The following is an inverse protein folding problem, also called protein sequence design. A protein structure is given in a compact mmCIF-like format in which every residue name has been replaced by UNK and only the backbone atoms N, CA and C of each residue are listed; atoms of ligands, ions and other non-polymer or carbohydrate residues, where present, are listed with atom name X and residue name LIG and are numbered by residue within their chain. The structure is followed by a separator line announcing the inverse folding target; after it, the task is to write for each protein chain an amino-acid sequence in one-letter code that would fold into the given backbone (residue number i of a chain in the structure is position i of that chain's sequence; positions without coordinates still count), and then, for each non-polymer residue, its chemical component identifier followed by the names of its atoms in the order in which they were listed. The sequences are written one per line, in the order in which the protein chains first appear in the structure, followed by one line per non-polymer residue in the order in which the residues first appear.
data_IF_022560253635
#
_entry.id   IF_022560253635
#
_cell.length_a   1.000
_cell.length_b   1.000
_cell.length_c   1.000
_cell.angle_alpha   90.00
_cell.angle_beta   90.00
_cell.angle_gamma   90.00
#
_symmetry.space_group_name_H-M   'P 1'
#
loop_
_entity.id
_entity.type
_entity.pdbx_description
1 polymer ?
#
# COMPACT_ATOMS: atom_id res chain seq x y z
N UNK A 1 44.00 -2.53 -12.43
CA UNK A 1 43.15 -2.52 -14.03
C UNK A 1 41.87 -3.63 -14.05
N UNK A 2 41.85 -4.79 -12.99
CA UNK A 2 41.17 -5.53 -13.04
C UNK A 2 39.86 -4.92 -12.91
N UNK A 3 39.49 -3.99 -11.90
CA UNK A 3 38.28 -3.64 -11.63
C UNK A 3 37.21 -2.88 -12.45
N UNK A 4 38.07 -2.07 -13.47
CA UNK A 4 37.53 -1.43 -14.63
C UNK A 4 36.92 -2.41 -15.63
N UNK A 5 37.97 -3.28 -15.39
CA UNK A 5 37.11 -4.24 -16.70
C UNK A 5 35.60 -4.65 -15.94
N UNK A 6 35.34 -4.82 -14.86
CA UNK A 6 34.61 -5.64 -14.24
C UNK A 6 32.84 -4.75 -13.89
N UNK A 7 33.41 -3.34 -14.00
CA UNK A 7 32.51 -2.28 -14.03
C UNK A 7 32.20 -1.99 -15.48
N UNK A 8 32.69 -2.06 -16.37
CA UNK A 8 32.18 -2.29 -17.66
C UNK A 8 31.25 -3.58 -17.93
N UNK A 9 31.49 -4.68 -17.61
CA UNK A 9 30.23 -5.69 -17.59
C UNK A 9 29.34 -5.27 -17.03
N UNK A 10 28.83 -4.37 -15.94
CA UNK A 10 27.96 -3.93 -15.06
C UNK A 10 27.04 -3.38 -15.45
N UNK A 11 27.20 -2.13 -16.37
CA UNK A 11 27.25 -1.34 -17.09
C UNK A 11 26.35 -2.00 -17.98
N UNK A 12 26.65 -2.28 -19.07
CA UNK A 12 26.10 -3.13 -20.37
C UNK A 12 24.84 -3.76 -20.14
N UNK A 13 25.21 -4.64 -18.67
CA UNK A 13 24.37 -5.27 -18.20
C UNK A 13 22.61 -4.22 -17.44
N UNK A 14 23.72 -3.04 -17.03
CA UNK A 14 22.01 -2.07 -16.73
C UNK A 14 21.14 -1.70 -18.03
N UNK A 15 22.10 -1.26 -19.06
CA UNK A 15 21.47 -0.66 -20.36
C UNK A 15 20.03 -1.27 -20.98
N UNK A 16 19.67 -2.51 -20.78
CA UNK A 16 18.65 -2.54 -21.07
C UNK A 16 17.25 -2.51 -20.03
N UNK A 17 17.75 -2.32 -18.84
CA UNK A 17 17.16 -2.40 -17.49
C UNK A 17 16.77 -0.47 -17.77
N UNK A 18 18.12 0.17 -17.61
CA UNK A 18 17.72 1.55 -18.10
C UNK A 18 17.29 2.30 -19.38
N UNK A 19 16.87 1.49 -20.97
CA UNK A 19 16.67 2.20 -21.61
C UNK A 19 15.01 1.57 -21.58
N UNK A 20 14.49 0.48 -21.01
CA UNK A 20 13.17 0.01 -20.13
C UNK A 20 12.41 1.07 -19.69
N UNK A 21 12.81 1.64 -18.34
CA UNK A 21 13.12 2.85 -17.61
C UNK A 21 13.29 4.10 -18.36
N UNK A 22 13.86 4.37 -19.21
CA UNK A 22 13.67 5.25 -20.16
C UNK A 22 12.47 5.64 -21.10
N UNK A 23 11.87 4.75 -21.40
CA UNK A 23 11.10 5.02 -22.61
C UNK A 23 9.73 4.51 -21.83
N UNK A 24 9.65 3.63 -20.72
CA UNK A 24 8.56 3.33 -19.99
C UNK A 24 7.89 4.15 -19.53
N UNK A 25 9.10 4.62 -18.47
CA UNK A 25 8.44 5.76 -17.05
C UNK A 25 9.02 6.90 -17.56
N UNK A 26 10.29 7.42 -17.20
CA UNK A 26 10.82 8.92 -17.96
C UNK A 26 9.42 9.19 -19.70
N UNK A 27 9.96 9.26 -20.55
CA UNK A 27 9.44 9.53 -21.38
C UNK A 27 7.41 10.17 -21.40
N UNK A 28 7.06 9.17 -20.08
CA UNK A 28 5.58 9.01 -20.15
C UNK A 28 5.50 10.48 -19.25
N UNK A 29 6.71 10.69 -18.69
CA UNK A 29 6.54 11.91 -17.52
C UNK A 29 6.42 13.28 -18.12
N UNK A 30 6.98 13.28 -19.17
CA UNK A 30 7.00 14.37 -20.30
C UNK A 30 5.56 15.05 -20.44
N UNK A 31 4.51 13.83 -20.41
CA UNK A 31 2.89 14.08 -20.43
C UNK A 31 2.48 14.74 -20.05
N UNK A 32 3.45 15.37 -18.82
CA UNK A 32 2.74 16.41 -17.45
C UNK A 32 2.45 17.94 -18.29
N UNK A 33 3.24 18.38 -19.93
CA UNK A 33 2.70 19.35 -20.34
C UNK A 33 0.98 19.51 -20.86
N UNK A 34 0.60 18.42 -21.11
CA UNK A 34 -0.67 18.75 -21.28
C UNK A 34 -1.56 18.99 -20.30
N UNK A 35 -1.17 19.14 -19.13
CA UNK A 35 -2.02 19.63 -17.89
C UNK A 35 -1.89 21.27 -18.05
N UNK A 36 -0.73 22.26 -18.53
CA UNK A 36 -0.85 23.35 -18.99
C UNK A 36 -1.41 23.86 -20.38
N UNK A 37 -2.01 22.51 -21.01
CA UNK A 37 -2.33 22.53 -22.56
C UNK A 37 -4.16 22.61 -21.80
N UNK A 38 -4.92 23.06 -23.33
CA UNK A 38 -6.17 22.89 -23.62
C UNK A 38 -5.53 21.73 -24.82
N UNK A 39 -5.98 20.39 -24.69
CA UNK A 39 -5.19 19.40 -25.34
C UNK A 39 -6.39 19.02 -25.90
N UNK A 40 -5.85 19.01 -27.60
CA UNK A 40 -6.40 18.22 -28.29
C UNK A 40 -5.83 17.00 -28.61
N UNK A 41 -6.84 15.76 -28.49
CA UNK A 41 -6.31 14.69 -29.25
C UNK A 41 -5.82 14.94 -30.85
N UNK A 42 -6.35 15.20 -31.52
CA UNK A 42 -6.63 15.92 -32.91
C UNK A 42 -5.14 16.38 -33.51
N UNK A 43 -4.90 17.05 -32.50
CA UNK A 43 -3.63 17.94 -33.03
C UNK A 43 -2.42 17.67 -31.92
N UNK A 44 -2.40 16.77 -31.05
CA UNK A 44 -1.16 16.10 -30.16
C UNK A 44 -0.70 17.12 -28.93
N UNK A 45 0.27 17.02 -28.20
CA UNK A 45 0.79 17.73 -27.18
C UNK A 45 1.64 18.90 -28.01
N UNK A 46 2.14 18.88 -29.01
CA UNK A 46 3.29 19.88 -29.82
C UNK A 46 2.70 21.48 -29.95
N UNK A 47 0.95 20.67 -31.07
CA UNK A 47 0.30 22.22 -31.29
C UNK A 47 -0.55 22.28 -30.65
N UNK A 48 -1.41 21.51 -29.16
CA UNK A 48 -2.34 22.12 -28.12
C UNK A 48 -2.08 23.64 -27.77
N UNK A 49 -3.36 24.09 -27.56
CA UNK A 49 -2.66 25.82 -27.18
C UNK A 49 -2.27 25.86 -25.35
N UNK A 50 -1.09 26.44 -25.32
CA UNK A 50 -0.98 26.45 -23.87
C UNK A 50 -1.68 27.35 -23.10
N UNK A 51 -2.36 26.95 -22.01
CA UNK A 51 -3.29 27.58 -21.09
C UNK A 51 -2.85 27.61 -19.36
N UNK A 52 -1.49 27.54 -19.30
CA UNK A 52 -0.64 28.00 -18.25
C UNK A 52 -1.69 27.15 -17.04
N UNK A 53 -2.19 27.77 -15.83
CA UNK A 53 -2.96 26.79 -14.51
C UNK A 53 -4.43 27.09 -14.74
N UNK A 54 -4.85 27.50 -15.76
CA UNK A 54 -6.40 27.12 -15.95
C UNK A 54 -7.31 26.35 -16.21
N UNK A 55 -6.56 25.16 -16.30
CA UNK A 55 -7.33 23.71 -16.13
C UNK A 55 -7.06 23.24 -14.37
N UNK A 56 -5.94 23.75 -13.74
CA UNK A 56 -5.66 23.88 -12.31
C UNK A 56 -6.97 24.78 -11.72
N UNK A 57 -6.72 26.53 -12.23
CA UNK A 57 -7.97 26.55 -11.46
C UNK A 57 -9.76 25.69 -11.41
N UNK A 58 -9.82 25.87 -12.89
CA UNK A 58 -11.02 25.03 -13.30
C UNK A 58 -11.12 23.51 -12.26
N UNK A 59 -10.23 22.91 -11.81
CA UNK A 59 -10.33 21.60 -11.15
C UNK A 59 -10.40 22.76 -9.68
N UNK A 60 -9.79 23.52 -9.28
CA UNK A 60 -10.12 23.70 -7.65
C UNK A 60 -11.23 24.35 -8.03
N UNK A 61 -12.01 24.54 -8.36
CA UNK A 61 -13.42 25.38 -8.74
C UNK A 61 -14.29 24.19 -8.46
N UNK A 62 -14.06 23.04 -9.06
CA UNK A 62 -15.21 21.79 -8.85
C UNK A 62 -15.01 21.68 -7.37
N UNK A 63 -16.16 21.67 -6.86
CA UNK A 63 -17.19 20.77 -5.14
C UNK A 63 -16.02 19.25 -4.99
N UNK A 64 -16.11 18.62 -5.87
CA UNK A 64 -15.76 17.22 -5.95
C UNK A 64 -14.12 16.88 -5.96
N UNK A 65 -13.28 17.89 -5.85
CA UNK A 65 -11.94 17.56 -5.93
C UNK A 65 -11.47 17.90 -4.55
N UNK A 66 -12.18 18.74 -3.80
CA UNK A 66 -12.19 19.08 -2.26
C UNK A 66 -11.79 17.50 -1.51
N UNK A 67 -13.24 17.17 -1.85
CA UNK A 67 -13.84 16.10 -1.22
C UNK A 67 -12.42 14.69 -1.57
N UNK A 68 -12.69 14.60 -2.98
CA UNK A 68 -11.19 13.71 -3.23
C UNK A 68 -10.15 13.94 -2.42
N UNK A 69 -9.75 14.68 -2.85
CA UNK A 69 -8.51 15.19 -2.20
C UNK A 69 -8.11 14.83 -0.56
N UNK A 70 -9.44 15.56 -0.24
CA UNK A 70 -9.34 14.87 1.53
C UNK A 70 -10.03 13.71 1.58
N UNK A 71 -10.36 12.62 1.44
CA UNK A 71 -10.65 10.92 1.30
C UNK A 71 -9.48 10.60 0.79
N UNK A 72 -8.54 11.41 -0.49
CA UNK A 72 -7.55 10.14 -0.39
C UNK A 72 -6.14 10.66 0.89
N UNK A 73 -6.41 11.70 1.23
CA UNK A 73 -5.32 12.18 2.63
C UNK A 73 -5.62 11.44 3.93
N UNK A 74 -7.19 11.48 4.10
CA UNK A 74 -7.71 10.41 4.96
C UNK A 74 -6.95 9.22 5.17
N UNK A 75 -7.83 8.14 3.78
CA UNK A 75 -7.26 7.04 3.20
C UNK A 75 -5.90 6.69 3.77
N UNK A 76 -5.23 7.54 2.77
CA UNK A 76 -3.52 6.88 2.95
C UNK A 76 -2.74 7.37 4.71
N UNK A 77 -2.96 8.51 5.32
CA UNK A 77 -2.83 8.60 6.62
C UNK A 77 -3.48 7.67 7.32
N UNK A 78 -4.15 7.02 7.26
CA UNK A 78 -5.64 5.87 8.04
C UNK A 78 -4.26 4.48 7.59
N UNK A 79 -3.74 4.03 6.46
CA UNK A 79 -3.40 3.07 6.05
C UNK A 79 -1.48 2.80 6.72
N UNK A 80 -1.04 4.43 6.31
CA UNK A 80 0.11 4.59 7.05
C UNK A 80 -0.09 4.03 8.22
N UNK A 81 -0.65 4.58 9.47
CA UNK A 81 -0.98 4.28 11.02
C UNK A 81 -1.12 2.94 11.13
N UNK A 82 -2.27 2.48 10.58
CA UNK A 82 -2.79 0.72 10.80
C UNK A 82 -1.88 0.12 10.37
N UNK A 83 -0.69 0.48 9.44
CA UNK A 83 0.58 -0.87 8.61
C UNK A 83 0.88 -0.40 9.39
N UNK A 84 1.82 0.47 10.47
CA UNK A 84 2.38 1.04 11.38
C UNK A 84 2.02 0.11 12.89
N UNK A 85 1.49 0.29 13.33
CA UNK A 85 0.78 0.01 14.69
C UNK A 85 -0.10 -1.33 14.68
N UNK A 86 -0.48 -2.08 14.04
CA UNK A 86 -1.28 -3.47 13.48
C UNK A 86 -0.11 -4.39 13.88
N UNK A 87 0.72 -4.29 12.95
CA UNK A 87 1.94 -5.29 12.82
C UNK A 87 2.90 -5.07 14.18
N UNK A 88 3.33 -4.52 14.31
CA UNK A 88 4.15 -3.89 15.50
C UNK A 88 3.08 -4.23 16.75
N UNK A 89 2.19 -4.15 17.27
CA UNK A 89 1.91 -4.74 18.16
C UNK A 89 1.68 -6.38 18.16
N UNK A 90 1.48 -6.86 17.07
CA UNK A 90 1.14 -8.50 17.06
C UNK A 90 2.36 -8.75 16.68
N UNK A 91 3.29 -8.33 16.52
CA UNK A 91 5.14 -8.65 16.01
C UNK A 91 5.16 -8.68 17.58
N UNK A 92 5.19 -7.90 18.44
CA UNK A 92 5.56 -8.17 19.96
C UNK A 92 4.91 -8.97 20.65
N UNK A 93 3.69 -9.29 20.91
CA UNK A 93 2.42 -10.06 21.09
C UNK A 93 3.56 -11.57 20.57
N UNK A 94 3.66 -11.58 19.38
CA UNK A 94 4.09 -13.09 19.13
C UNK A 94 5.54 -13.40 19.64
N UNK A 95 6.51 -12.16 20.16
CA UNK A 95 7.35 -12.63 20.39
C UNK A 95 7.38 -12.92 21.50
N UNK A 96 6.38 -12.26 22.67
CA UNK A 96 6.25 -12.50 23.75
C UNK A 96 5.52 -13.73 23.92
N UNK A 97 4.80 -14.35 22.81
CA UNK A 97 4.10 -15.83 22.93
C UNK A 97 4.60 -17.06 23.49
N UNK A 98 4.59 -17.43 24.23
CA UNK A 98 5.01 -18.67 25.34
C UNK A 98 4.89 -20.30 24.82
N UNK A 99 3.83 -20.30 23.58
CA UNK A 99 3.43 -21.63 23.42
C UNK A 99 3.89 -21.96 21.79
N UNK A 100 5.30 -22.28 22.07
CA UNK A 100 6.34 -22.16 20.15
C UNK A 100 5.75 -23.13 19.19
N UNK A 101 4.65 -23.83 19.87
CA UNK A 101 4.13 -25.11 18.33
C UNK A 101 2.82 -24.27 18.29
N UNK A 102 2.23 -22.92 18.67
CA UNK A 102 1.48 -22.20 17.59
C UNK A 102 1.88 -21.17 16.90
N UNK A 103 2.83 -20.56 17.54
CA UNK A 103 4.04 -19.68 16.51
C UNK A 103 3.50 -19.61 15.73
N UNK A 104 4.42 -20.90 14.70
CA UNK A 104 4.42 -21.47 13.10
C UNK A 104 3.09 -20.90 12.66
N UNK A 105 1.78 -22.32 12.79
CA UNK A 105 0.29 -22.20 12.50
C UNK A 105 0.14 -20.91 12.59
N UNK A 106 0.23 -19.88 13.63
CA UNK A 106 -0.59 -18.36 13.39
C UNK A 106 -0.13 -17.20 12.59
N UNK A 107 1.25 -17.27 12.33
CA UNK A 107 2.10 -16.72 11.16
C UNK A 107 1.48 -17.24 9.88
N UNK A 108 1.28 -18.67 9.50
CA UNK A 108 1.03 -18.71 8.10
C UNK A 108 -0.42 -18.86 7.97
N UNK A 109 -1.30 -18.46 8.99
CA UNK A 109 -2.89 -17.90 8.81
C UNK A 109 -3.02 -16.30 8.59
N UNK A 110 -1.95 -16.16 9.45
CA UNK A 110 -2.02 -14.33 9.19
C UNK A 110 -1.36 -13.74 7.68
N UNK A 111 -0.55 -14.38 6.99
CA UNK A 111 0.32 -14.15 5.79
C UNK A 111 -0.81 -14.46 5.12
N UNK A 112 -1.83 -15.43 5.05
CA UNK A 112 -2.49 -16.01 3.62
C UNK A 112 -3.25 -14.50 2.98
N UNK A 113 -3.89 -13.43 3.69
CA UNK A 113 -4.54 -12.50 2.76
C UNK A 113 -3.77 -12.02 2.19
N UNK A 114 -2.00 -11.96 1.94
CA UNK A 114 -1.56 -11.28 1.62
C UNK A 114 -0.79 -11.66 0.09
N UNK A 115 -1.35 -12.94 0.04
CA UNK A 115 -1.00 -13.46 -1.56
C UNK A 115 -2.22 -13.99 -2.00
N UNK A 116 -3.47 -13.11 -1.93
CA UNK A 116 -4.74 -12.89 -3.14
C UNK A 116 -4.21 -11.71 -3.33
N UNK A 117 -4.56 -11.78 -4.59
CA UNK A 117 -4.39 -10.81 -5.58
C UNK A 117 -6.02 -9.61 -5.09
N UNK A 118 -5.69 -8.20 -5.62
CA UNK A 118 -6.32 -6.91 -5.09
C UNK A 118 -7.74 -7.31 -5.66
N UNK A 119 -7.58 -8.14 -6.80
CA UNK A 119 -9.46 -8.70 -7.52
C UNK A 119 -9.88 -9.42 -6.71
N UNK A 120 -9.60 -10.59 -6.46
CA UNK A 120 -9.90 -11.63 -5.48
C UNK A 120 -10.38 -11.13 -4.26
N UNK A 121 -9.26 -10.20 -3.69
CA UNK A 121 -9.88 -9.25 -2.00
C UNK A 121 -11.35 -8.68 -2.29
N UNK A 122 -10.89 -7.77 -3.33
CA UNK A 122 -12.16 -6.91 -3.85
C UNK A 122 -13.23 -7.68 -4.09
N UNK A 123 -14.03 -9.13 -4.84
CA UNK A 123 -14.66 -9.64 -4.89
C UNK A 123 -15.38 -10.30 -3.48
N UNK A 124 -14.39 -10.73 -2.70
CA UNK A 124 -14.28 -11.46 -1.49
C UNK A 124 -15.31 -10.06 -0.18
N UNK A 125 -14.70 -8.81 -0.27
CA UNK A 125 -15.13 -7.50 0.34
C UNK A 125 -16.39 -7.21 0.17
N UNK A 126 -16.74 -7.13 -1.39
CA UNK A 126 -17.98 -6.86 -2.34
C UNK A 126 -19.10 -8.02 -1.91
N UNK A 127 -18.75 -9.00 -1.56
CA UNK A 127 -19.32 -10.38 -1.21
C UNK A 127 -19.71 -10.32 0.53
N UNK A 128 -18.92 -10.13 1.17
CA UNK A 128 -19.25 -9.91 2.48
C UNK A 128 -19.79 -8.23 2.98
N UNK A 129 -19.45 -7.35 2.52
CA UNK A 129 -20.21 -6.03 2.46
C UNK A 129 -20.98 -5.83 1.90
N UNK A 130 -21.60 -6.28 0.58
CA UNK A 130 -22.77 -6.32 -0.31
C UNK A 130 -24.19 -6.15 0.58
N UNK A 131 -24.73 -5.06 -0.18
CA UNK A 131 -26.36 -5.36 0.01
C UNK A 131 -26.73 -6.55 0.69
N UNK A 132 -26.61 -7.42 -0.23
CA UNK A 132 -27.87 -8.75 0.27
C UNK A 132 -26.35 -9.96 0.98
N UNK A 133 -25.17 -8.92 1.46
CA UNK A 133 -23.94 -10.52 1.76
C UNK A 133 -24.09 -10.25 3.12
N UNK A 134 -23.49 -11.44 3.73
CA UNK A 134 -23.45 -11.67 5.18
C UNK A 134 -23.92 -11.02 6.36
N UNK A 135 -22.98 -9.87 6.19
CA UNK A 135 -23.24 -8.85 6.94
C UNK A 135 -24.31 -8.36 7.22
N UNK A 136 -24.54 -7.55 6.36
CA UNK A 136 -26.40 -7.16 6.12
C UNK A 136 -27.40 -8.24 6.67
N UNK A 137 -27.52 -9.32 6.04
CA UNK A 137 -28.57 -10.58 6.32
C UNK A 137 -28.15 -10.82 8.02
N UNK A 138 -26.85 -10.51 8.10
CA UNK A 138 -26.78 -10.79 10.20
C UNK A 138 -27.35 -9.27 10.37
N UNK A 139 -27.51 -8.12 10.61
CA UNK A 139 -27.78 -7.24 10.42
C UNK A 139 -29.14 -7.17 10.32
N UNK A 140 -29.58 -7.68 9.47
CA UNK A 140 -31.72 -8.07 9.44
C UNK A 140 -31.59 -9.06 10.83
N UNK A 141 -31.49 -10.18 10.82
CA UNK A 141 -31.69 -10.83 11.46
C UNK A 141 -31.40 -10.27 13.26
N UNK A 142 -30.60 -9.23 13.31
CA UNK A 142 -30.78 -8.45 15.06
C UNK A 142 -31.82 -7.16 14.71
N UNK A 143 -32.81 -7.49 13.31
CA UNK A 143 -33.33 -6.51 13.44
C UNK A 143 -33.68 -4.80 12.72
N UNK A 144 -32.17 -5.29 12.61
CA UNK A 144 -31.75 -3.70 11.80
C UNK A 144 -31.87 -3.73 10.68
N UNK A 145 -32.26 -2.48 9.69
CA UNK A 145 -31.86 -2.39 8.20
C UNK A 145 -30.35 -2.40 7.21
N UNK A 146 -30.41 -3.13 6.52
CA UNK A 146 -29.23 -3.11 5.44
C UNK A 146 -28.69 -2.04 5.68
N UNK A 147 -27.28 -1.82 5.30
CA UNK A 147 -26.44 -1.27 5.37
C UNK A 147 -25.69 -0.54 4.36
N UNK A 148 -25.62 0.66 3.30
CA UNK A 148 -24.73 0.13 2.11
C UNK A 148 -23.74 1.10 2.36
N UNK A 149 -22.21 -0.55 2.65
CA UNK A 149 -21.12 0.24 3.20
C UNK A 149 -20.34 0.80 2.18
N UNK A 150 -20.41 0.84 0.59
CA UNK A 150 -19.68 1.12 -0.54
C UNK A 150 -20.29 3.04 -0.91
N UNK A 151 -21.67 2.89 -0.61
CA UNK A 151 -22.32 4.46 -0.83
C UNK A 151 -22.07 5.02 -0.06
N UNK A 152 -21.71 4.97 1.35
CA UNK A 152 -21.62 6.00 2.44
C UNK A 152 -20.09 6.13 2.74
N UNK A 153 -19.47 7.72 2.63
CA UNK A 153 -18.60 7.79 2.44
C UNK A 153 -18.05 7.60 4.00
N UNK A 154 -18.89 7.56 5.09
CA UNK A 154 -18.25 7.34 6.79
C UNK A 154 -18.05 6.07 6.53
N UNK A 155 -18.63 4.94 6.00
CA UNK A 155 -18.18 3.12 5.97
C UNK A 155 -16.89 3.00 5.10
N UNK A 156 -17.08 3.59 4.08
CA UNK A 156 -15.77 3.31 2.56
C UNK A 156 -14.93 3.71 2.78
N UNK A 157 -14.19 4.82 3.55
CA UNK A 157 -12.94 4.60 4.10
C UNK A 157 -12.40 3.88 5.20
N UNK A 158 -13.09 3.59 6.76
CA UNK A 158 -13.11 2.66 7.65
C UNK A 158 -12.47 1.42 6.40
N UNK A 159 -13.63 1.13 5.50
CA UNK A 159 -13.24 -0.24 5.06
C UNK A 159 -12.42 -0.38 4.08
N UNK A 160 -11.82 0.00 3.54
CA UNK A 160 -10.23 0.07 2.82
C UNK A 160 -9.67 0.46 3.38
N UNK A 161 -9.77 1.25 4.28
CA UNK A 161 -8.25 1.24 5.29
C UNK A 161 -8.03 0.00 5.85
N UNK A 162 -9.60 -0.64 6.45
CA UNK A 162 -8.64 -1.97 7.26
C UNK A 162 -8.81 -3.52 6.39
N UNK A 163 -9.44 -3.60 4.96
CA UNK A 163 -8.57 -4.35 3.78
C UNK A 163 -7.71 -4.22 3.51
N UNK A 164 -6.77 -2.89 3.39
CA UNK A 164 -5.40 -2.59 3.32
C UNK A 164 -4.84 -3.47 4.43
N UNK A 165 -5.19 -2.92 5.62
CA UNK A 165 -3.98 -3.35 7.34
C UNK A 165 -4.44 -4.73 7.07
N UNK A 166 -5.21 -5.58 6.63
CA UNK A 166 -5.99 -7.00 7.25
C UNK A 166 -4.98 -7.68 5.83
N UNK A 167 -5.06 -7.30 4.72
CA UNK A 167 -4.12 -8.06 3.68
C UNK A 167 -2.51 -7.78 4.11
N UNK A 168 -2.14 -6.61 4.27
CA UNK A 168 -0.50 -6.34 4.51
C UNK A 168 -0.16 -6.90 5.97
N UNK A 169 -1.22 -7.02 6.89
CA UNK A 169 -1.00 -7.51 8.17
C UNK A 169 -0.13 -8.33 8.92
N UNK A 170 0.38 -9.69 8.02
CA UNK A 170 1.12 -10.57 7.78
C UNK A 170 2.32 -10.52 7.69
N UNK A 171 2.29 -9.56 6.31
CA UNK A 171 3.93 -9.57 5.73
C UNK A 171 4.32 -8.33 6.60
N UNK A 172 3.60 -7.35 7.26
CA UNK A 172 4.51 -6.33 7.71
C UNK A 172 5.07 -7.07 9.29
N UNK A 173 3.82 -7.71 9.39
CA UNK A 173 4.45 -8.61 11.05
C UNK A 173 6.13 -9.07 11.10
N UNK A 174 5.86 -10.11 10.52
CA UNK A 174 7.32 -10.74 9.84
C UNK A 174 8.44 -10.12 9.97
N UNK A 175 8.44 -8.57 8.70
CA UNK A 175 9.47 -7.20 9.35
C UNK A 175 9.75 -7.21 10.64
N UNK A 176 8.78 -6.80 11.46
CA UNK A 176 9.04 -6.21 12.41
C UNK A 176 9.41 -7.20 13.86
N UNK A 177 8.92 -8.92 13.44
CA UNK A 177 9.29 -9.39 14.12
C UNK A 177 10.96 -9.83 13.97
N UNK A 178 11.52 -9.94 12.53
CA UNK A 178 12.72 -10.23 12.43
C UNK A 178 13.86 -8.54 13.07
N UNK A 179 13.29 -7.36 12.89
CA UNK A 179 14.22 -6.35 13.31
C UNK A 179 13.76 -6.70 14.87
N UNK A 180 12.96 -7.08 15.22
CA UNK A 180 13.04 -7.09 17.18
C UNK A 180 14.16 -8.26 16.93
N UNK A 181 14.28 -9.47 16.02
CA UNK A 181 15.03 -10.75 17.25
C UNK A 181 16.24 -10.20 16.51
N UNK A 182 16.74 -9.51 15.58
CA UNK A 182 18.47 -8.92 14.94
C UNK A 182 18.66 -8.26 16.21
N UNK A 183 18.06 -7.06 16.64
CA UNK A 183 18.37 -6.50 17.73
C UNK A 183 18.96 -7.05 19.46
N UNK A 184 17.98 -8.11 19.35
CA UNK A 184 18.18 -9.04 20.55
C UNK A 184 19.79 -10.18 20.29
N UNK A 185 19.55 -10.41 19.16
CA UNK A 185 20.92 -11.11 19.07
C UNK A 185 22.37 -9.89 18.85
N UNK A 186 22.15 -8.88 18.50
CA UNK A 186 23.47 -7.73 19.21
C UNK A 186 23.67 -7.79 20.14
N UNK A 187 22.25 -6.82 20.97
CA UNK A 187 22.68 -7.07 22.61
C UNK A 187 23.21 -7.97 23.12
N UNK A 188 23.03 -9.45 22.97
CA UNK A 188 23.47 -10.74 23.36
C UNK A 188 25.15 -10.92 22.81
N UNK A 189 25.07 -9.92 21.54
CA UNK A 189 27.04 -10.61 20.72
C UNK A 189 27.83 -9.16 22.17
N UNK A 190 27.06 -8.13 22.03
CA UNK A 190 28.25 -7.46 23.09
C UNK A 190 27.56 -7.42 24.48
N UNK A 191 26.98 -7.99 24.80
CA UNK A 191 27.22 -8.54 26.50
C UNK A 191 28.26 -9.49 26.74
N UNK A 192 28.35 -10.87 25.17
CA UNK A 192 29.34 -11.26 25.31
C UNK A 192 30.87 -10.66 25.77
N UNK A 193 30.89 -9.80 24.38
CA UNK A 193 32.00 -9.15 24.72
C UNK A 193 32.86 -8.13 25.60
N UNK A 194 31.61 -7.49 26.52
CA UNK A 194 32.11 -6.88 27.69
C UNK A 194 31.84 -8.12 28.88
N UNK A 195 31.55 -9.26 28.54
CA UNK A 195 32.34 -10.46 29.33
C UNK A 195 33.35 -11.08 29.63
N UNK A 196 34.21 -10.92 28.59
CA UNK A 196 35.58 -11.33 28.03
C UNK A 196 36.99 -10.53 28.18
N UNK A 197 36.22 -9.23 28.69
CA UNK A 197 37.16 -8.20 28.90
C UNK A 197 37.21 -7.98 30.76
#
# INVERSE_FOLDING_TARGET
MYIKRFVKHYYIMLIPALLWLFFFSIVPMFGIVMAFQDYNPGQGILHSKFVGLENFKYMFQMNDVKQVLCNTVVIAVGKIIGNIIFPLIFALLLNEFCIKRLKRPIQTIVYLPYFLSWVILAKIVLNIFGYTGPINQLMEAFGRNPINFFGEPSLFQPLVIGTDIWKGFGYNTVVYLAAILGVRSEERRVGKECRSR
#
